data_IF_012789289582
#
_entry.id   IF_012789289582
#
_cell.length_a   1.000
_cell.length_b   1.000
_cell.length_c   1.000
_cell.angle_alpha   90.00
_cell.angle_beta   90.00
_cell.angle_gamma   90.00
#
_symmetry.space_group_name_H-M   'P 1'
#
loop_
_entity.id
_entity.type
_entity.pdbx_description
1 polymer ?
#
# COMPACT_ATOMS: atom_id res chain seq x y z
N UNK A 1 8.79 6.61 -9.04
CA UNK A 1 7.38 6.24 -7.53
C UNK A 1 6.72 5.14 -6.96
N UNK A 2 6.63 4.14 -6.50
CA UNK A 2 5.43 3.35 -6.44
C UNK A 2 4.59 3.62 -5.17
N UNK A 3 3.46 3.24 -5.57
CA UNK A 3 2.44 3.64 -4.65
C UNK A 3 2.41 2.04 -4.09
N UNK A 4 2.18 2.15 -2.74
CA UNK A 4 1.85 1.02 -1.80
C UNK A 4 0.78 0.69 -1.31
N UNK A 5 0.10 -0.39 -1.27
CA UNK A 5 -1.24 -0.74 -0.71
C UNK A 5 -0.64 -1.87 0.61
N UNK A 6 -1.97 -1.56 1.42
CA UNK A 6 -1.23 -2.08 2.55
C UNK A 6 -0.91 -4.01 2.89
N UNK A 7 -1.65 -4.36 1.77
CA UNK A 7 -1.15 -5.96 1.38
C UNK A 7 0.33 -6.23 1.79
N UNK A 8 0.87 -4.90 1.16
CA UNK A 8 2.54 -5.35 0.80
C UNK A 8 3.22 -5.13 1.81
N UNK A 9 2.85 -4.83 2.91
CA UNK A 9 3.13 -3.98 4.50
C UNK A 9 3.34 -5.65 4.96
N UNK A 10 1.94 -5.98 4.73
CA UNK A 10 1.38 -7.31 5.46
C UNK A 10 2.54 -8.35 5.07
N UNK A 11 2.38 -8.73 3.84
CA UNK A 11 3.74 -9.81 3.43
C UNK A 11 4.77 -9.65 3.73
N UNK A 12 5.45 -8.50 3.67
CA UNK A 12 6.59 -8.49 4.25
C UNK A 12 6.91 -8.72 5.77
N UNK A 13 6.41 -7.97 6.63
CA UNK A 13 6.37 -8.47 7.84
C UNK A 13 5.83 -9.63 8.34
N UNK A 14 4.88 -10.55 7.94
CA UNK A 14 4.44 -12.10 7.90
C UNK A 14 5.67 -13.12 7.21
N UNK A 15 6.26 -12.39 5.92
CA UNK A 15 6.71 -13.14 5.34
C UNK A 15 5.74 -14.40 4.62
N UNK A 16 4.61 -13.55 3.58
CA UNK A 16 3.70 -14.43 3.18
C UNK A 16 4.65 -15.61 2.14
N UNK A 17 3.58 -16.88 2.51
CA UNK A 17 4.79 -17.83 1.70
C UNK A 17 4.66 -17.52 -0.10
N UNK A 18 3.89 -17.01 0.24
CA UNK A 18 3.26 -17.10 -1.75
C UNK A 18 3.99 -15.71 -2.27
N UNK A 19 3.84 -14.40 -1.33
CA UNK A 19 4.32 -12.71 -2.02
C UNK A 19 5.60 -12.30 -1.18
N UNK A 20 6.23 -13.18 -0.32
CA UNK A 20 6.75 -12.44 0.13
C UNK A 20 8.30 -11.68 -0.95
N UNK A 21 8.37 -13.54 -1.53
CA UNK A 21 9.84 -13.13 -2.83
C UNK A 21 9.12 -12.11 -3.73
N UNK A 22 7.96 -11.25 -3.87
CA UNK A 22 7.58 -10.61 -4.70
C UNK A 22 7.89 -8.94 -4.24
N UNK A 23 7.23 -9.17 -2.68
CA UNK A 23 7.42 -7.81 -2.18
C UNK A 23 8.97 -7.45 -1.23
N UNK A 24 9.71 -8.07 -1.21
CA UNK A 24 10.93 -7.83 -0.50
C UNK A 24 12.13 -7.22 -1.55
N UNK A 25 11.70 -7.49 -2.98
CA UNK A 25 12.43 -6.73 -3.34
C UNK A 25 12.50 -5.23 -3.45
N UNK A 26 10.67 -4.82 -3.18
CA UNK A 26 10.43 -3.61 -3.52
C UNK A 26 10.98 -2.86 -2.37
N UNK A 27 10.83 -3.51 -0.99
CA UNK A 27 11.20 -2.76 -0.37
C UNK A 27 12.76 -2.52 0.21
N UNK A 28 13.77 -3.12 -0.21
CA UNK A 28 15.38 -3.08 -0.41
C UNK A 28 15.23 -2.47 -1.20
N UNK A 29 14.28 -2.06 -2.70
CA UNK A 29 15.31 -0.66 -3.73
C UNK A 29 14.62 0.46 -2.86
N UNK A 30 13.86 0.60 -2.17
CA UNK A 30 12.90 2.02 -1.19
C UNK A 30 14.07 1.84 -0.56
N UNK A 31 14.65 1.22 0.22
CA UNK A 31 15.72 1.19 1.64
C UNK A 31 17.09 1.70 1.27
N UNK A 32 17.35 0.93 -0.25
CA UNK A 32 18.43 1.78 -0.53
C UNK A 32 18.46 2.75 -1.71
N UNK A 33 16.74 3.65 -1.71
CA UNK A 33 16.99 4.74 -2.29
C UNK A 33 17.20 4.47 -3.93
N UNK A 34 17.04 3.26 -4.44
CA UNK A 34 16.80 3.07 -5.77
C UNK A 34 15.61 3.61 -6.30
N UNK A 35 14.65 3.57 -5.23
CA UNK A 35 13.27 3.72 -6.11
C UNK A 35 12.44 4.41 -4.68
N UNK A 36 11.86 5.52 -5.01
CA UNK A 36 11.06 6.15 -4.16
C UNK A 36 9.55 5.80 -4.65
N UNK A 37 9.46 5.50 -2.92
CA UNK A 37 7.76 4.79 -2.38
C UNK A 37 6.96 6.05 -1.30
N UNK A 38 5.55 5.50 -1.92
CA UNK A 38 4.43 6.27 -1.21
C UNK A 38 3.43 5.15 -0.41
N UNK A 39 2.65 5.43 0.70
CA UNK A 39 1.53 4.82 1.58
C UNK A 39 0.47 5.53 1.95
N UNK A 40 -0.90 5.34 1.88
CA UNK A 40 -1.86 5.98 2.75
C UNK A 40 -1.38 5.91 4.26
N UNK A 41 -1.69 7.33 4.75
CA UNK A 41 -1.81 6.71 6.68
C UNK A 41 -2.77 5.66 7.01
N UNK A 42 -3.93 5.14 5.73
CA UNK A 42 -4.63 4.05 6.07
C UNK A 42 -4.01 2.98 6.48
N UNK A 43 -3.12 2.65 5.86
CA UNK A 43 -2.22 1.30 5.83
C UNK A 43 -1.66 1.40 7.15
N UNK A 44 -1.13 2.20 7.75
CA UNK A 44 -0.84 1.99 9.27
C UNK A 44 -1.93 1.69 10.45
N UNK A 45 -3.21 2.39 9.86
CA UNK A 45 -4.52 1.82 10.64
C UNK A 45 -5.05 0.52 10.23
N UNK A 46 -4.79 -0.17 9.11
CA UNK A 46 -5.16 -1.36 8.78
C UNK A 46 -4.00 -2.48 8.69
N UNK A 47 -2.71 -2.68 9.33
CA UNK A 47 -1.82 -2.72 9.60
C UNK A 47 -1.78 -3.16 11.34
N UNK A 48 -2.33 -2.02 11.55
CA UNK A 48 -2.26 -2.06 13.37
C UNK A 48 -3.62 -2.88 13.76
N UNK A 49 -4.31 -3.54 13.39
CA UNK A 49 -5.49 -3.70 14.11
C UNK A 49 -5.30 -4.83 14.07
N UNK A 50 -5.16 -6.07 13.89
CA UNK A 50 -4.86 -7.76 14.16
C UNK A 50 -3.76 -7.36 15.07
N UNK A 51 -2.95 -7.01 15.47
CA UNK A 51 -1.59 -7.15 16.29
C UNK A 51 -2.21 -6.38 17.51
N UNK A 52 -2.74 -5.18 17.26
CA UNK A 52 -3.48 -4.80 18.69
C UNK A 52 -4.51 -5.50 19.07
N UNK A 53 -5.50 -6.04 18.64
CA UNK A 53 -6.46 -7.01 18.92
C UNK A 53 -6.08 -8.20 19.69
N UNK A 54 -5.06 -8.70 19.35
CA UNK A 54 -4.15 -9.92 19.74
C UNK A 54 -3.15 -9.50 20.87
N UNK A 55 -2.96 -8.14 21.44
CA UNK A 55 -1.53 -8.13 22.14
C UNK A 55 -0.56 -7.98 21.98
N UNK A 56 -0.35 -8.33 20.41
CA UNK A 56 1.32 -8.78 19.78
C UNK A 56 1.80 -7.74 20.03
N UNK A 57 2.19 -6.96 21.23
CA UNK A 57 2.85 -5.18 20.93
C UNK A 57 4.27 -5.46 20.32
N UNK A 58 4.85 -6.39 19.73
CA UNK A 58 6.23 -6.81 19.04
C UNK A 58 5.68 -6.58 17.71
N UNK A 59 4.61 -7.15 17.17
CA UNK A 59 4.33 -7.20 16.19
C UNK A 59 3.96 -6.16 15.32
N UNK A 60 2.68 -5.28 16.06
CA UNK A 60 2.53 -4.15 15.93
C UNK A 60 3.71 -2.63 15.77
N UNK A 61 4.75 -3.24 16.36
CA UNK A 61 6.15 -2.08 16.52
C UNK A 61 7.07 -2.48 15.34
N UNK A 62 6.44 -3.35 14.65
CA UNK A 62 7.13 -3.89 13.91
C UNK A 62 6.70 -3.46 12.33
N UNK A 63 5.53 -3.71 12.19
CA UNK A 63 4.52 -2.68 11.03
C UNK A 63 4.72 -1.34 11.12
N UNK A 64 4.72 -0.24 12.64
CA UNK A 64 5.09 0.59 12.95
C UNK A 64 6.34 1.21 12.64
N UNK A 65 7.35 0.07 12.39
CA UNK A 65 8.86 0.46 11.82
C UNK A 65 8.64 0.54 10.15
N UNK A 66 8.25 -0.15 9.75
CA UNK A 66 8.07 -0.65 8.77
C UNK A 66 7.52 0.60 7.79
N UNK A 67 6.43 0.55 8.20
CA UNK A 67 5.67 2.18 7.66
C UNK A 67 6.75 3.26 8.09
N UNK A 68 7.33 3.65 8.76
CA UNK A 68 8.15 5.27 9.13
C UNK A 68 9.51 4.92 8.77
N UNK A 69 9.90 3.90 8.45
CA UNK A 69 11.68 3.76 8.55
C UNK A 69 12.39 4.14 7.73
N UNK A 70 11.77 4.25 6.73
CA UNK A 70 12.59 4.83 5.84
C UNK A 70 12.53 5.81 5.14
N UNK A 71 13.24 6.74 4.83
CA UNK A 71 13.52 8.24 4.56
C UNK A 71 12.84 8.29 2.99
N UNK A 72 12.83 7.14 2.25
CA UNK A 72 12.40 7.29 0.71
C UNK A 72 11.25 6.12 0.66
N UNK A 73 10.41 6.29 1.87
CA UNK A 73 8.73 5.55 2.05
C UNK A 73 8.29 6.97 2.89
N UNK A 74 7.16 7.55 2.00
CA UNK A 74 6.56 8.96 2.29
C UNK A 74 4.87 8.35 2.58
N UNK A 75 4.52 8.38 3.55
CA UNK A 75 3.26 8.70 4.24
C UNK A 75 2.20 9.57 4.33
N UNK A 76 1.26 9.51 3.44
CA UNK A 76 0.32 10.67 2.89
C UNK A 76 -0.77 10.33 3.71
N UNK A 77 -1.28 11.34 4.30
CA UNK A 77 -2.43 11.79 5.21
C UNK A 77 -3.45 11.91 4.26
N UNK A 78 -5.31 11.31 5.05
CA UNK A 78 -6.73 11.30 3.98
C UNK A 78 -6.80 12.64 4.65
N UNK A 79 -6.12 13.54 3.21
CA UNK A 79 -6.68 14.80 3.37
C UNK A 79 -7.68 15.15 2.96
N UNK A 80 -8.50 16.42 2.81
CA UNK A 80 -9.37 16.81 1.45
C UNK A 80 -9.67 16.21 0.36
N UNK A 81 -8.68 16.50 -0.37
CA UNK A 81 -8.35 15.96 -1.79
C UNK A 81 -8.43 14.88 -1.99
N UNK A 82 -7.61 14.01 -1.09
CA UNK A 82 -8.23 12.92 -1.15
C UNK A 82 -9.34 12.21 -0.50
N UNK A 83 -10.28 12.71 0.00
CA UNK A 83 -11.21 12.62 0.33
C UNK A 83 -12.47 12.63 -0.72
N UNK A 84 -12.27 13.63 -1.43
CA UNK A 84 -13.63 14.02 -2.70
C UNK A 84 -13.12 13.23 -3.83
N UNK A 85 -11.42 12.80 -3.80
CA UNK A 85 -11.05 11.96 -5.33
C UNK A 85 -11.57 10.52 -5.01
N UNK A 86 -11.51 9.81 -3.89
CA UNK A 86 -11.84 8.92 -3.44
C UNK A 86 -13.47 8.77 -3.46
N UNK A 87 -14.28 9.98 -3.39
CA UNK A 87 -15.54 9.69 -3.52
C UNK A 87 -15.85 9.25 -4.79
N UNK A 88 -15.07 10.51 -5.59
CA UNK A 88 -15.50 10.14 -7.05
C UNK A 88 -14.90 8.34 -7.52
N UNK A 89 -14.10 7.96 -7.04
CA UNK A 89 -13.81 6.78 -7.98
C UNK A 89 -14.91 5.90 -7.37
N UNK A 90 -15.32 5.91 -5.59
CA UNK A 90 -15.92 4.85 -5.40
C UNK A 90 -17.36 5.25 -6.36
N UNK A 91 -17.96 6.07 -6.93
CA UNK A 91 -19.04 6.54 -7.33
C UNK A 91 -18.84 5.81 -8.67
N UNK A 92 -17.80 5.97 -9.31
CA UNK A 92 -17.36 5.41 -10.76
C UNK A 92 -17.39 4.43 -11.32
N UNK A 93 -16.17 3.43 -9.86
CA UNK A 93 -15.77 2.56 -9.88
C UNK A 93 -16.83 1.19 -9.21
N UNK A 94 -17.00 2.22 -7.68
CA UNK A 94 -17.81 0.91 -7.25
C UNK A 94 -17.17 0.29 -5.93
N UNK A 95 -15.95 1.11 -5.82
CA UNK A 95 -14.78 0.21 -5.01
C UNK A 95 -15.28 0.63 -3.41
N UNK A 96 -14.66 -0.47 -2.50
CA UNK A 96 -14.70 0.31 -1.25
C UNK A 96 -14.22 1.30 -0.82
N UNK A 97 -14.30 1.94 0.42
CA UNK A 97 -13.96 3.12 0.95
C UNK A 97 -12.45 3.23 1.38
N UNK A 98 -11.74 1.95 1.66
CA UNK A 98 -10.30 1.92 1.91
C UNK A 98 -9.30 1.69 0.39
N UNK A 99 -10.36 1.02 -0.41
CA UNK A 99 -9.49 1.28 -1.78
C UNK A 99 -9.49 2.32 -2.29
N UNK A 100 -10.87 2.62 -2.58
CA UNK A 100 -10.73 4.12 -3.07
C UNK A 100 -9.75 5.04 -2.17
N UNK A 101 -9.30 5.32 -0.89
CA UNK A 101 -8.52 6.16 -0.48
C UNK A 101 -6.90 5.91 -0.77
N UNK A 102 -7.06 4.61 -1.12
CA UNK A 102 -5.63 3.94 -1.22
C UNK A 102 -5.07 4.07 -3.11
N UNK A 103 -6.14 4.44 -3.51
CA UNK A 103 -6.27 4.73 -4.98
C UNK A 103 -6.16 6.43 -5.34
N UNK A 104 -6.92 6.88 -4.65
CA UNK A 104 -7.03 8.51 -4.64
C UNK A 104 -5.39 8.79 -3.94
N UNK A 105 -4.92 8.30 -3.37
CA UNK A 105 -3.62 8.74 -2.51
C UNK A 105 -2.86 8.54 -3.54
N UNK A 106 -2.17 7.50 -4.49
CA UNK A 106 -1.58 7.29 -5.31
C UNK A 106 -1.64 7.53 -6.79
N UNK A 107 -2.79 8.19 -7.42
CA UNK A 107 -3.09 9.27 -8.27
C UNK A 107 -2.46 10.81 -7.80
N UNK A 108 -3.09 11.12 -6.51
CA UNK A 108 -2.58 12.62 -6.37
C UNK A 108 -1.11 12.84 -5.95
N UNK A 109 -0.30 11.59 -5.70
CA UNK A 109 0.72 11.64 -5.06
C UNK A 109 1.63 11.56 -6.66
N UNK A 110 0.96 11.32 -7.92
CA UNK A 110 1.55 11.22 -9.18
C UNK A 110 2.57 10.09 -9.27
N UNK A 111 2.03 8.87 -8.56
CA UNK A 111 2.64 7.51 -8.73
C UNK A 111 3.26 6.97 -10.26
N UNK A 112 4.01 6.42 -10.63
CA UNK A 112 3.97 5.78 -11.39
C UNK A 112 3.11 4.34 -11.59
N UNK A 113 2.84 3.59 -10.90
CA UNK A 113 2.21 2.55 -10.35
C UNK A 113 1.98 2.09 -8.91
N UNK A 114 0.61 1.94 -9.00
CA UNK A 114 0.34 1.00 -7.15
C UNK A 114 0.34 -0.48 -7.33
N UNK A 115 1.12 -0.71 -6.48
CA UNK A 115 1.02 -2.26 -5.98
C UNK A 115 0.18 -2.88 -5.12
N UNK A 116 -0.56 -3.77 -6.09
CA UNK A 116 -1.65 -4.32 -4.51
C UNK A 116 -1.86 -6.05 -5.06
N UNK A 117 -2.32 -6.79 -4.26
CA UNK A 117 -2.53 -8.05 -4.34
C UNK A 117 -4.41 -8.30 -4.98
N UNK A 118 -4.64 -7.09 -5.21
CA UNK A 118 -6.39 -7.45 -5.33
C UNK A 118 -6.63 -6.66 -6.89
N UNK A 119 -6.79 -8.22 -7.99
CA UNK A 119 -6.68 -8.08 -9.05
C UNK A 119 -7.88 -7.35 -9.32
N UNK A 120 -9.01 -6.77 -8.89
CA UNK A 120 -10.39 -5.90 -8.94
C UNK A 120 -9.43 -4.52 -9.30
N UNK A 121 -8.78 -4.14 -8.77
CA UNK A 121 -8.05 -2.75 -8.16
C UNK A 121 -7.77 -2.36 -10.10
N UNK A 122 -6.90 -3.46 -10.45
CA UNK A 122 -6.51 -3.40 -12.06
C UNK A 122 -7.35 -3.18 -13.16
N UNK A 123 -8.61 -2.47 -12.93
CA UNK A 123 -9.46 -2.04 -13.59
C UNK A 123 -9.22 -0.49 -13.64
N UNK A 124 -8.96 -0.15 -12.66
CA UNK A 124 -8.65 1.53 -12.31
C UNK A 124 -7.79 2.25 -13.44
N UNK A 125 -8.43 3.35 -14.24
CA UNK A 125 -7.59 3.79 -14.97
C UNK A 125 -6.55 5.08 -14.30
N UNK A 126 -6.86 5.65 -13.08
CA UNK A 126 -6.50 6.88 -12.71
C UNK A 126 -4.79 6.70 -11.90
N UNK A 127 -4.55 5.49 -12.46
CA UNK A 127 -2.95 5.23 -12.15
C UNK A 127 -2.65 4.09 -12.49
N UNK A 128 -1.48 3.11 -13.02
CA UNK A 128 -0.86 1.79 -13.38
C UNK A 128 -1.05 1.37 -12.03
N UNK A 129 -1.98 -0.01 -12.37
CA UNK A 129 -2.55 -0.47 -10.89
C UNK A 129 -1.59 -1.86 -11.51
N UNK A 130 -0.39 -2.46 -10.63
CA UNK A 130 0.05 -3.49 -10.35
C UNK A 130 -0.13 -4.91 -9.30
N UNK A 131 -0.47 -6.11 -9.94
CA UNK A 131 -1.00 -6.96 -9.65
C UNK A 131 0.07 -8.01 -8.79
N UNK A 132 0.42 -7.69 -7.61
CA UNK A 132 1.50 -9.09 -6.83
C UNK A 132 1.12 -10.46 -7.69
N UNK A 133 0.19 -10.55 -8.20
CA UNK A 133 -0.24 -12.00 -8.53
C UNK A 133 0.45 -12.36 -9.83
N UNK A 134 0.79 -11.20 -10.77
CA UNK A 134 1.59 -11.07 -12.06
C UNK A 134 2.98 -11.15 -11.78
N UNK A 135 3.31 -10.10 -10.96
CA UNK A 135 4.94 -9.81 -10.01
C UNK A 135 5.47 -11.36 -9.90
N UNK A 136 4.71 -12.01 -8.99
CA UNK A 136 4.99 -13.66 -8.91
C UNK A 136 5.73 -14.24 -9.82
N UNK A 137 5.41 -13.96 -10.98
CA UNK A 137 6.03 -15.00 -12.35
C UNK A 137 5.02 -15.88 -12.38
N UNK A 138 5.39 -16.90 -13.37
CA UNK A 138 4.79 -18.40 -14.01
C UNK A 138 5.19 -19.76 -12.57
#
# INVERSE_FOLDING_TARGET
MLALDTSTFIYLIEKHPTFFGAVEPIFQAVDAGTIQATTSVLTLLEVLVKPLEANAIALADDFRAAVSASTNLRVIEVDRSVAELAAGIRASYGYRTPDAIHLATAQLAGADAFVTNDDKLCGFSGVNVVSLRIMRGP
#
